data_IF_608636003767
#
_entry.id   IF_608636003767
#
_cell.length_a   1.000
_cell.length_b   1.000
_cell.length_c   1.000
_cell.angle_alpha   90.00
_cell.angle_beta   90.00
_cell.angle_gamma   90.00
#
_symmetry.space_group_name_H-M   'P 1'
#
loop_
_entity.id
_entity.type
_entity.pdbx_description
1 polymer ?
#
# COMPACT_ATOMS: atom_id res chain seq x y z
N UNK A 1 43.85 -5.29 -22.89
CA UNK A 1 43.33 -4.45 -23.81
C UNK A 1 44.21 -4.81 -25.36
N UNK A 2 45.75 -5.01 -24.91
CA UNK A 2 46.26 -4.67 -26.00
C UNK A 2 46.78 -5.77 -27.04
N UNK A 3 46.55 -7.24 -26.36
CA UNK A 3 46.31 -8.42 -27.16
C UNK A 3 45.85 -8.70 -28.28
N UNK A 4 44.58 -8.07 -28.67
CA UNK A 4 43.75 -8.21 -29.41
C UNK A 4 43.96 -7.24 -30.60
N UNK A 5 44.33 -6.00 -30.12
CA UNK A 5 44.23 -4.73 -31.17
C UNK A 5 45.69 -4.64 -32.01
N UNK A 6 46.68 -5.99 -31.52
CA UNK A 6 47.75 -5.79 -32.40
C UNK A 6 47.87 -6.22 -33.44
N UNK A 7 46.97 -7.09 -33.91
CA UNK A 7 46.65 -7.66 -34.80
C UNK A 7 45.89 -6.80 -36.02
N UNK A 8 45.15 -5.89 -35.58
CA UNK A 8 44.14 -4.95 -36.26
C UNK A 8 45.01 -3.49 -37.06
N UNK A 9 46.20 -3.26 -36.71
CA UNK A 9 47.05 -1.98 -36.79
C UNK A 9 46.96 -1.95 -38.33
N UNK A 10 46.72 -1.24 -38.94
CA UNK A 10 46.46 -1.35 -40.26
C UNK A 10 45.73 -2.16 -41.60
N UNK A 11 45.01 -2.62 -41.29
CA UNK A 11 44.03 -3.25 -41.74
C UNK A 11 42.78 -2.62 -42.39
N UNK A 12 42.05 -2.72 -43.22
CA UNK A 12 40.97 -2.20 -43.53
C UNK A 12 39.62 -2.82 -43.10
N UNK A 13 38.42 -1.80 -42.54
CA UNK A 13 37.15 -2.34 -41.38
C UNK A 13 36.47 -3.37 -42.26
N UNK A 14 36.46 -4.50 -41.53
CA UNK A 14 35.70 -5.82 -42.10
C UNK A 14 34.58 -5.67 -41.04
N UNK A 15 33.21 -6.47 -41.78
CA UNK A 15 31.93 -6.10 -41.28
C UNK A 15 31.74 -6.84 -39.62
N UNK A 16 32.69 -7.91 -40.21
CA UNK A 16 33.04 -8.96 -38.86
C UNK A 16 33.78 -8.04 -37.23
N UNK A 17 34.08 -6.91 -38.01
CA UNK A 17 34.32 -6.18 -36.53
C UNK A 17 33.42 -5.87 -35.69
N UNK A 18 32.66 -5.62 -36.47
CA UNK A 18 31.35 -5.45 -35.79
C UNK A 18 30.91 -5.99 -34.46
N UNK A 19 31.09 -7.16 -34.49
CA UNK A 19 30.91 -8.29 -33.76
C UNK A 19 31.86 -8.08 -32.20
N UNK A 20 33.06 -7.91 -32.89
CA UNK A 20 34.03 -7.66 -32.02
C UNK A 20 34.05 -6.48 -31.14
N UNK A 21 34.10 -5.52 -31.57
CA UNK A 21 33.76 -4.43 -31.07
C UNK A 21 32.35 -4.59 -29.97
N UNK A 22 31.37 -5.32 -30.35
CA UNK A 22 30.10 -5.14 -29.78
C UNK A 22 30.22 -6.45 -28.61
N UNK A 23 30.87 -7.15 -28.46
CA UNK A 23 31.52 -7.51 -27.54
C UNK A 23 32.14 -7.13 -26.84
N UNK A 24 33.06 -6.35 -26.89
CA UNK A 24 33.71 -5.78 -25.96
C UNK A 24 33.24 -4.47 -25.61
N UNK A 25 32.61 -3.71 -25.94
CA UNK A 25 31.22 -2.70 -25.36
C UNK A 25 30.64 -3.82 -24.08
N UNK A 26 29.67 -4.85 -24.58
CA UNK A 26 29.04 -5.65 -23.76
C UNK A 26 29.98 -5.91 -22.58
N UNK A 27 31.34 -6.40 -23.14
CA UNK A 27 31.78 -7.18 -21.72
C UNK A 27 32.13 -5.81 -20.59
N UNK A 28 32.74 -4.50 -21.24
CA UNK A 28 32.99 -3.18 -20.60
C UNK A 28 31.35 -2.65 -20.10
N UNK A 29 30.46 -3.13 -20.48
CA UNK A 29 29.38 -3.19 -19.59
C UNK A 29 29.14 -3.53 -18.55
N UNK A 30 29.03 -4.96 -17.99
CA UNK A 30 28.74 -6.09 -18.01
C UNK A 30 30.25 -5.63 -16.57
N UNK A 31 30.92 -5.80 -16.73
CA UNK A 31 32.32 -5.37 -16.44
C UNK A 31 32.62 -4.32 -15.16
N UNK A 32 31.80 -3.78 -15.85
CA UNK A 32 31.93 -1.88 -14.47
C UNK A 32 31.85 -2.40 -13.62
N UNK A 33 33.06 -1.27 -12.74
CA UNK A 33 33.00 -1.26 -11.38
C UNK A 33 32.23 -0.81 -10.71
N UNK A 34 31.52 0.25 -11.42
CA UNK A 34 30.50 0.71 -10.77
C UNK A 34 29.04 0.15 -10.49
N UNK A 35 28.67 -0.92 -11.61
CA UNK A 35 27.48 -2.17 -11.44
C UNK A 35 28.02 -2.84 -9.86
N UNK A 36 29.43 -3.32 -10.55
CA UNK A 36 29.80 -4.57 -9.43
C UNK A 36 29.56 -4.02 -7.74
N UNK A 37 30.38 -2.65 -7.35
CA UNK A 37 29.66 -1.87 -6.04
C UNK A 37 28.45 -1.83 -5.88
N UNK A 38 27.30 -2.41 -6.91
CA UNK A 38 26.00 -2.54 -5.91
C UNK A 38 25.78 -4.09 -5.87
N UNK A 39 26.43 -5.07 -6.59
CA UNK A 39 26.56 -6.20 -6.06
C UNK A 39 25.95 -6.92 -4.92
N UNK A 40 25.52 -7.16 -4.32
CA UNK A 40 25.47 -7.42 -2.74
C UNK A 40 26.30 -8.54 -2.22
N UNK A 41 27.09 -8.43 -1.61
CA UNK A 41 27.59 -9.43 -0.85
C UNK A 41 26.97 -10.86 -0.89
N UNK A 42 26.54 -11.57 -1.32
CA UNK A 42 25.86 -12.75 -0.54
C UNK A 42 26.31 -13.58 0.67
N UNK A 43 25.86 -13.44 1.83
CA UNK A 43 26.22 -13.87 3.19
C UNK A 43 26.26 -15.44 3.33
N UNK A 44 27.07 -15.82 3.88
CA UNK A 44 27.13 -17.40 3.55
C UNK A 44 26.30 -17.84 4.77
N UNK A 45 26.04 -17.00 5.38
CA UNK A 45 25.12 -17.63 6.72
C UNK A 45 23.61 -16.53 6.92
N UNK A 46 22.74 -17.28 6.69
CA UNK A 46 21.10 -17.02 7.24
C UNK A 46 21.09 -15.83 8.71
N UNK A 47 20.80 -14.81 8.50
CA UNK A 47 20.25 -14.18 9.60
C UNK A 47 18.64 -14.08 9.30
N UNK A 48 17.77 -13.36 10.81
CA UNK A 48 16.73 -12.43 10.49
C UNK A 48 16.10 -11.71 9.77
N UNK A 49 17.35 -10.80 9.04
CA UNK A 49 17.36 -9.78 8.28
C UNK A 49 17.03 -10.40 6.28
N UNK A 50 17.45 -11.53 6.44
CA UNK A 50 17.47 -11.94 5.17
C UNK A 50 16.05 -11.98 4.50
N UNK A 51 15.66 -11.42 3.48
CA UNK A 51 14.54 -11.11 2.76
C UNK A 51 14.21 -13.04 1.92
N UNK A 52 15.07 -13.18 1.31
CA UNK A 52 14.69 -14.20 0.13
C UNK A 52 15.22 -15.16 -0.63
N UNK A 53 16.83 -15.18 -0.08
CA UNK A 53 17.93 -15.91 -0.02
C UNK A 53 17.62 -17.52 0.40
N UNK A 54 17.42 -18.65 -0.38
CA UNK A 54 17.37 -20.02 -0.51
C UNK A 54 18.43 -20.84 -0.10
N UNK A 55 19.49 -19.95 -0.83
CA UNK A 55 20.96 -20.78 -1.04
C UNK A 55 21.87 -21.01 0.02
N UNK A 56 21.65 -20.88 1.47
CA UNK A 56 22.52 -20.56 2.90
C UNK A 56 23.17 -21.76 3.01
N UNK A 57 24.24 -21.87 3.29
CA UNK A 57 25.20 -23.01 3.61
C UNK A 57 25.02 -23.25 5.41
N UNK A 58 25.03 -22.31 5.84
CA UNK A 58 24.66 -22.39 6.85
C UNK A 58 23.59 -21.93 7.85
N UNK A 59 23.09 -22.28 8.58
CA UNK A 59 21.59 -21.84 9.60
C UNK A 59 21.62 -22.55 10.44
N UNK A 60 22.25 -21.48 12.33
CA UNK A 60 22.72 -21.22 13.01
C UNK A 60 21.28 -21.88 13.81
N UNK A 61 21.13 -23.19 14.99
CA UNK A 61 20.17 -23.62 15.56
C UNK A 61 19.47 -22.59 16.68
N UNK A 62 19.99 -22.07 17.05
CA UNK A 62 19.71 -21.12 18.02
C UNK A 62 18.88 -19.74 17.45
N UNK A 63 19.48 -19.35 15.97
CA UNK A 63 18.13 -18.39 15.55
C UNK A 63 17.35 -18.93 14.98
N UNK A 64 17.10 -20.42 14.97
CA UNK A 64 16.14 -21.20 14.56
C UNK A 64 14.96 -21.01 15.36
N UNK A 65 15.65 -21.42 16.32
CA UNK A 65 14.45 -21.40 17.08
C UNK A 65 13.94 -19.87 18.00
N UNK A 66 14.65 -19.04 17.88
CA UNK A 66 13.86 -17.28 17.90
C UNK A 66 12.96 -17.16 16.61
N UNK A 67 13.52 -17.65 15.73
CA UNK A 67 12.55 -17.60 14.12
C UNK A 67 11.50 -18.34 14.93
N UNK A 68 11.37 -19.84 15.31
CA UNK A 68 10.28 -20.57 15.06
C UNK A 68 9.17 -19.52 16.54
N UNK A 69 9.99 -19.41 17.62
CA UNK A 69 9.02 -18.29 18.07
C UNK A 69 8.66 -17.00 18.05
N UNK A 70 8.92 -16.55 16.95
CA UNK A 70 8.37 -15.66 16.25
C UNK A 70 7.52 -15.61 15.38
N UNK A 71 7.46 -16.91 14.17
CA UNK A 71 6.54 -17.30 14.09
C UNK A 71 5.14 -17.35 15.11
N UNK A 72 5.07 -18.49 15.87
CA UNK A 72 4.69 -19.12 16.82
C UNK A 72 3.69 -17.57 17.70
N UNK A 73 3.91 -16.67 17.94
CA UNK A 73 3.86 -15.42 18.26
C UNK A 73 3.11 -14.56 17.46
N UNK A 74 3.62 -14.83 16.25
CA UNK A 74 2.89 -13.80 14.76
C UNK A 74 1.62 -14.55 14.44
N UNK A 75 1.31 -15.93 14.49
CA UNK A 75 0.23 -16.44 13.88
C UNK A 75 -0.75 -16.66 14.95
N UNK A 76 -0.39 -17.32 16.10
CA UNK A 76 -0.75 -17.60 17.47
C UNK A 76 -1.51 -16.65 18.34
N UNK A 77 -0.93 -15.27 18.56
CA UNK A 77 -1.21 -14.33 19.34
C UNK A 77 -1.27 -12.98 18.55
N UNK A 78 -0.53 -12.26 17.62
CA UNK A 78 -0.42 -11.20 16.94
C UNK A 78 -1.61 -11.38 16.23
N UNK A 79 -1.93 -11.84 15.64
CA UNK A 79 -3.01 -12.29 13.68
C UNK A 79 -3.91 -12.40 14.39
N UNK A 80 -4.58 -12.72 15.40
CA UNK A 80 -5.64 -13.64 15.80
C UNK A 80 -5.82 -12.19 16.67
N UNK A 81 -5.20 -11.63 17.34
CA UNK A 81 -5.29 -10.47 17.86
C UNK A 81 -5.75 -9.13 17.35
N UNK A 82 -5.36 -9.00 15.63
CA UNK A 82 -5.46 -8.15 14.22
C UNK A 82 -6.81 -8.50 14.24
N UNK A 83 -7.11 -9.80 13.90
CA UNK A 83 -8.25 -10.35 12.96
C UNK A 83 -9.35 -10.24 14.06
N UNK A 84 -9.71 -9.99 15.58
CA UNK A 84 -10.64 -9.55 16.46
C UNK A 84 -10.63 -8.39 16.58
N UNK A 85 -9.50 -7.54 16.50
CA UNK A 85 -9.83 -5.91 16.51
C UNK A 85 -9.79 -5.20 15.09
N UNK A 86 -10.09 -6.34 13.96
CA UNK A 86 -10.59 -5.81 12.81
C UNK A 86 -12.22 -5.59 12.16
N UNK A 87 -12.58 -6.80 13.27
CA UNK A 87 -13.89 -7.38 13.05
C UNK A 87 -14.62 -6.18 14.12
N UNK A 88 -13.99 -6.55 14.93
CA UNK A 88 -14.81 -4.96 16.55
C UNK A 88 -14.61 -4.07 15.59
N UNK A 89 -14.10 -3.18 15.02
CA UNK A 89 -14.27 -2.28 14.21
C UNK A 89 -14.63 -1.73 12.85
N UNK A 90 -14.62 -2.97 12.39
CA UNK A 90 -16.03 -2.96 11.21
C UNK A 90 -17.59 -3.40 11.90
N UNK A 91 -17.64 -4.01 12.70
CA UNK A 91 -19.02 -3.92 13.11
C UNK A 91 -19.90 -3.20 14.01
N UNK A 92 -18.42 -2.59 14.66
CA UNK A 92 -18.82 -1.02 15.33
C UNK A 92 -19.39 0.26 13.96
N UNK A 93 -18.18 -0.03 13.46
CA UNK A 93 -18.18 0.67 12.06
C UNK A 93 -20.22 1.10 11.81
N UNK A 94 -20.41 -0.01 10.78
CA UNK A 94 -21.53 -0.85 10.57
C UNK A 94 -22.80 -0.75 11.91
N UNK A 95 -22.64 -0.84 12.77
CA UNK A 95 -23.49 -0.52 13.81
C UNK A 95 -23.71 0.73 14.13
N UNK A 96 -22.83 1.58 14.71
CA UNK A 96 -22.82 2.65 15.16
C UNK A 96 -22.99 3.49 14.38
N UNK A 97 -22.83 3.69 12.46
CA UNK A 97 -23.71 4.88 11.77
C UNK A 97 -24.74 3.94 11.52
N UNK A 98 -25.25 3.11 11.84
CA UNK A 98 -27.05 2.66 11.08
C UNK A 98 -27.23 3.17 12.73
N UNK A 99 -26.98 3.17 13.78
CA UNK A 99 -28.00 3.98 14.72
C UNK A 99 -27.77 5.31 14.59
N UNK A 100 -26.46 5.87 14.59
CA UNK A 100 -26.52 7.54 14.24
C UNK A 100 -27.34 8.36 12.70
N UNK A 101 -27.45 7.43 12.13
CA UNK A 101 -28.09 7.31 10.48
C UNK A 101 -30.07 7.57 10.64
N UNK A 102 -30.41 6.99 12.37
CA UNK A 102 -31.59 6.94 12.31
C UNK A 102 -31.87 8.33 13.14
N UNK A 103 -31.08 9.15 13.63
CA UNK A 103 -31.26 10.37 14.44
C UNK A 103 -31.63 11.43 13.38
N UNK A 104 -32.43 12.53 13.86
CA UNK A 104 -32.70 13.48 12.79
C UNK A 104 -31.74 14.64 12.64
N UNK A 105 -31.75 15.27 11.61
CA UNK A 105 -30.38 16.43 11.43
C UNK A 105 -30.43 17.13 12.49
N UNK A 106 -29.23 17.04 12.70
CA UNK A 106 -28.75 17.83 14.56
C UNK A 106 -27.62 17.77 14.40
N UNK A 107 -27.13 18.78 15.49
CA UNK A 107 -25.40 19.18 15.71
C UNK A 107 -25.00 17.94 16.31
N UNK A 108 -25.70 17.23 17.23
CA UNK A 108 -25.88 16.18 17.71
C UNK A 108 -25.35 14.47 17.01
N UNK A 109 -26.41 14.88 16.12
CA UNK A 109 -26.17 13.62 14.96
C UNK A 109 -24.36 13.64 14.33
N UNK A 110 -24.25 14.79 13.96
CA UNK A 110 -23.00 15.30 13.02
C UNK A 110 -21.76 14.81 13.55
N UNK A 111 -21.96 15.21 15.36
CA UNK A 111 -20.62 14.79 16.06
C UNK A 111 -20.60 13.80 16.08
N UNK A 112 -21.77 12.91 16.69
CA UNK A 112 -21.63 11.19 16.86
C UNK A 112 -21.28 11.11 15.45
N UNK A 113 -21.37 11.37 14.21
CA UNK A 113 -20.88 10.33 13.44
C UNK A 113 -20.00 10.56 13.16
N UNK A 114 -19.13 11.80 13.22
CA UNK A 114 -17.53 12.05 13.50
C UNK A 114 -17.11 11.18 14.68
N UNK A 115 -17.42 10.95 14.95
CA UNK A 115 -17.03 10.41 16.76
C UNK A 115 -17.00 9.00 16.09
N UNK A 116 -17.84 8.37 15.69
CA UNK A 116 -18.36 6.85 15.48
C UNK A 116 -17.04 6.59 14.63
N UNK A 117 -16.87 7.33 13.07
CA UNK A 117 -16.35 7.41 11.95
C UNK A 117 -14.70 7.43 12.22
N UNK A 118 -14.35 8.76 13.45
CA UNK A 118 -13.04 8.69 13.59
C UNK A 118 -12.82 7.47 14.95
N UNK A 119 -13.15 6.86 16.01
CA UNK A 119 -12.86 6.13 16.57
C UNK A 119 -12.82 4.17 15.82
N UNK A 120 -14.00 3.99 15.15
CA UNK A 120 -14.03 2.81 14.16
C UNK A 120 -12.66 3.10 13.23
N UNK A 121 -12.70 3.86 12.32
CA UNK A 121 -11.56 4.00 11.36
C UNK A 121 -10.13 3.74 12.37
N UNK A 122 -10.24 4.32 13.20
CA UNK A 122 -8.48 4.35 14.18
C UNK A 122 -8.34 2.84 14.62
N UNK A 123 -9.52 2.04 14.93
CA UNK A 123 -9.84 0.63 15.40
C UNK A 123 -9.33 -0.30 14.01
N UNK A 124 -9.29 -0.02 13.27
CA UNK A 124 -9.18 -0.26 12.09
C UNK A 124 -7.63 -0.54 11.50
N UNK A 125 -7.46 1.17 11.63
CA UNK A 125 -5.91 1.21 11.16
C UNK A 125 -5.11 0.51 12.14
N UNK A 126 -4.83 0.28 13.74
CA UNK A 126 -4.55 0.00 14.16
C UNK A 126 -4.58 -1.85 14.66
N UNK A 127 -5.56 -2.26 14.05
CA UNK A 127 -5.74 -3.98 13.78
C UNK A 127 -4.55 -3.92 12.16
N UNK A 128 -4.31 -3.14 11.95
CA UNK A 128 -3.54 -3.34 10.93
C UNK A 128 -2.31 -3.27 11.08
N UNK A 129 -1.87 -2.79 12.39
CA UNK A 129 -0.55 -2.05 12.33
C UNK A 129 0.08 -0.86 11.83
N UNK A 130 -1.08 -0.16 11.30
CA UNK A 130 -1.25 1.08 10.98
C UNK A 130 -0.16 2.17 12.15
N UNK A 131 0.60 2.78 11.89
CA UNK A 131 0.99 4.02 12.85
C UNK A 131 1.35 5.16 11.90
N UNK A 132 0.28 6.15 11.98
CA UNK A 132 -0.15 7.34 10.98
C UNK A 132 0.66 8.22 11.66
N UNK A 133 1.71 9.34 10.66
CA UNK A 133 2.37 10.23 11.26
C UNK A 133 1.84 11.66 9.82
N UNK A 134 1.62 12.13 10.56
CA UNK A 134 0.87 13.50 9.77
C UNK A 134 1.68 14.67 9.82
N UNK A 135 2.36 15.19 8.70
CA UNK A 135 3.37 16.23 8.52
C UNK A 135 2.69 17.42 8.11
N UNK A 136 3.10 18.85 8.54
CA UNK A 136 2.17 20.30 7.95
C UNK A 136 0.93 20.30 7.84
N UNK A 137 0.49 19.80 9.38
CA UNK A 137 -0.74 19.91 9.50
C UNK A 137 -1.39 21.75 9.65
N UNK A 138 -0.85 22.51 9.24
CA UNK A 138 -1.02 23.81 9.15
C UNK A 138 -2.15 24.01 7.77
N UNK A 139 -2.00 22.97 6.85
CA UNK A 139 -2.34 22.77 5.63
C UNK A 139 -3.29 22.08 5.38
N UNK A 140 -4.14 21.61 6.42
CA UNK A 140 -5.57 20.77 6.95
C UNK A 140 -6.59 21.35 6.05
N UNK A 141 -7.69 20.75 5.24
CA UNK A 141 -8.80 21.23 4.65
C UNK A 141 -9.22 21.50 5.37
N UNK A 142 -9.69 23.09 5.25
CA UNK A 142 -10.94 23.68 6.57
C UNK A 142 -12.18 23.11 6.08
N UNK A 143 -13.49 23.83 6.95
CA UNK A 143 -14.74 23.27 6.49
C UNK A 143 -14.79 23.96 4.78
N UNK A 144 -15.55 22.77 4.35
CA UNK A 144 -15.50 23.00 2.65
C UNK A 144 -14.68 22.96 1.84
N UNK A 145 -13.23 22.53 2.36
CA UNK A 145 -12.04 22.64 1.44
C UNK A 145 -12.29 20.92 1.27
N UNK A 146 -11.48 20.67 0.15
CA UNK A 146 -11.45 19.32 -0.58
C UNK A 146 -10.13 19.00 0.10
N UNK A 147 -9.57 17.22 -0.04
CA UNK A 147 -8.75 16.57 0.32
C UNK A 147 -8.61 15.68 -1.17
N UNK A 148 -7.26 16.31 -1.52
CA UNK A 148 -6.79 15.03 -3.05
C UNK A 148 -5.66 14.24 -2.45
N UNK A 149 -6.01 12.91 -2.48
CA UNK A 149 -4.47 12.47 -2.15
C UNK A 149 -4.68 11.30 -3.48
N UNK A 150 -3.56 10.55 -3.44
CA UNK A 150 -3.10 9.64 -4.50
C UNK A 150 -3.99 8.33 -3.66
N UNK A 151 -4.30 7.84 -4.67
CA UNK A 151 -5.21 6.31 -4.43
C UNK A 151 -4.49 4.92 -4.37
N UNK A 152 -4.02 4.15 -3.62
CA UNK A 152 -3.51 2.93 -3.72
C UNK A 152 -4.28 1.59 -3.58
N UNK A 153 -4.99 2.12 -2.28
CA UNK A 153 -6.29 1.03 -2.00
C UNK A 153 -7.22 1.60 -1.05
N UNK A 154 -8.47 0.96 -0.57
CA UNK A 154 -9.00 1.12 -0.01
C UNK A 154 -8.93 1.65 1.59
N UNK A 155 -7.57 1.28 1.52
CA UNK A 155 -7.68 1.28 3.22
C UNK A 155 -7.00 2.58 3.37
N UNK A 156 -6.74 3.64 1.87
CA UNK A 156 -6.78 5.21 2.34
C UNK A 156 -7.77 5.79 2.85
N UNK A 157 -8.98 5.63 2.38
CA UNK A 157 -9.85 6.50 3.38
C UNK A 157 -9.62 5.78 4.75
N UNK A 158 -9.69 4.58 5.36
CA UNK A 158 -9.10 4.21 6.72
C UNK A 158 -8.07 5.20 7.09
N UNK A 159 -7.74 5.76 6.54
CA UNK A 159 -5.70 6.48 6.94
C UNK A 159 -6.56 7.60 7.37
N UNK A 160 -7.07 8.22 6.14
CA UNK A 160 -7.11 9.60 5.72
C UNK A 160 -8.48 10.02 6.96
N UNK A 161 -9.44 9.15 7.27
CA UNK A 161 -10.35 9.24 8.24
C UNK A 161 -10.03 8.96 10.01
N UNK A 162 -8.80 8.51 9.82
CA UNK A 162 -8.48 8.74 11.48
C UNK A 162 -7.55 10.09 12.02
N UNK A 163 -7.88 11.19 11.34
CA UNK A 163 -7.43 12.23 11.52
C UNK A 163 -8.83 13.28 11.59
N UNK A 164 -9.70 13.13 10.66
CA UNK A 164 -10.97 13.78 10.61
C UNK A 164 -11.53 13.02 9.26
N UNK A 165 -13.22 13.26 9.39
CA UNK A 165 -14.29 13.48 8.67
C UNK A 165 -14.18 13.37 7.50
N UNK A 166 -13.91 13.07 6.17
CA UNK A 166 -14.20 13.41 4.65
C UNK A 166 -15.61 12.93 4.57
N UNK A 167 -16.60 13.78 3.63
CA UNK A 167 -17.42 12.92 2.38
C UNK A 167 -16.41 12.62 1.24
N UNK A 168 -17.14 11.17 0.70
CA UNK A 168 -16.02 10.60 -0.35
C UNK A 168 -16.84 10.34 -1.11
N UNK A 169 -16.07 10.18 -2.09
CA UNK A 169 -16.69 10.22 -4.02
C UNK A 169 -16.40 8.51 -4.77
N UNK A 170 -16.70 7.25 -4.61
CA UNK A 170 -15.89 6.53 -5.37
C UNK A 170 -17.18 5.71 -6.19
N UNK A 171 -16.50 4.53 -6.37
CA UNK A 171 -17.02 3.40 -7.04
C UNK A 171 -18.01 2.50 -6.18
N UNK A 172 -19.25 2.22 -5.96
CA UNK A 172 -19.88 1.11 -5.81
C UNK A 172 -19.55 -0.38 -5.75
N UNK A 173 -19.41 -0.83 -4.44
CA UNK A 173 -18.87 -1.83 -4.53
C UNK A 173 -19.54 -2.84 -4.13
N UNK A 174 -19.54 -4.29 -4.70
CA UNK A 174 -20.22 -5.65 -3.77
C UNK A 174 -19.77 -6.38 -2.62
N UNK A 175 -20.51 -7.33 -2.44
CA UNK A 175 -19.44 -8.17 -0.68
C UNK A 175 -19.72 -7.09 0.38
N UNK A 176 -18.72 -7.41 1.37
CA UNK A 176 -18.29 -6.74 2.54
C UNK A 176 -18.35 -5.25 2.44
N UNK A 177 -16.99 -4.72 1.22
CA UNK A 177 -16.91 -3.65 0.82
C UNK A 177 -18.31 -2.38 0.70
N UNK A 178 -19.01 -2.82 -0.08
CA UNK A 178 -20.64 -2.69 -0.56
C UNK A 178 -21.34 -2.61 0.88
N UNK A 179 -21.57 -3.65 2.31
CA UNK A 179 -21.92 -3.11 3.25
C UNK A 179 -21.39 -2.05 4.10
N UNK A 180 -20.09 -2.02 4.01
CA UNK A 180 -19.54 -0.83 4.56
C UNK A 180 -20.21 0.54 3.95
N UNK A 181 -19.88 0.83 2.97
CA UNK A 181 -20.25 1.98 1.91
C UNK A 181 -21.79 2.30 2.09
N UNK A 182 -22.38 0.92 1.84
CA UNK A 182 -23.46 1.60 2.63
C UNK A 182 -24.40 1.91 3.67
N UNK A 183 -23.69 1.42 4.91
CA UNK A 183 -23.46 1.83 6.59
C UNK A 183 -22.99 3.29 6.59
N UNK A 184 -21.88 3.53 5.91
CA UNK A 184 -21.49 4.83 5.82
C UNK A 184 -22.23 5.84 5.30
N UNK A 185 -22.73 5.83 3.88
CA UNK A 185 -23.82 6.29 3.52
C UNK A 185 -24.93 7.68 4.60
N UNK A 186 -25.23 6.64 5.49
CA UNK A 186 -26.65 6.60 6.55
C UNK A 186 -26.10 7.72 7.86
N UNK A 187 -24.55 8.18 7.61
CA UNK A 187 -24.01 9.04 8.88
C UNK A 187 -23.61 10.27 8.60
N UNK A 188 -23.04 9.88 7.33
CA UNK A 188 -22.18 11.14 6.11
C UNK A 188 -22.59 11.15 4.56
N UNK A 189 -22.22 12.05 3.93
CA UNK A 189 -23.06 12.40 2.51
C UNK A 189 -21.76 11.89 1.79
N UNK A 190 -21.48 10.58 1.75
CA UNK A 190 -20.28 10.11 0.79
C UNK A 190 -21.08 10.03 -0.25
N UNK A 191 -21.11 10.10 -1.55
CA UNK A 191 -21.00 10.23 -3.11
C UNK A 191 -20.57 8.79 -3.37
N UNK A 192 -21.49 7.66 -4.10
CA UNK A 192 -21.18 6.42 -4.85
C UNK A 192 -21.68 6.18 -6.25
N UNK A 193 -20.69 5.94 -7.23
CA UNK A 193 -21.31 5.97 -8.51
C UNK A 193 -20.96 4.52 -9.03
N UNK A 194 -22.00 4.45 -9.92
CA UNK A 194 -21.40 2.63 -10.69
C UNK A 194 -21.09 3.68 -12.11
N UNK A 195 -20.05 2.46 -11.90
CA UNK A 195 -19.35 2.62 -13.54
C UNK A 195 -20.21 2.15 -14.66
N UNK A 196 -20.78 1.17 -14.71
CA UNK A 196 -21.55 0.20 -15.22
C UNK A 196 -22.76 0.84 -16.09
N UNK A 197 -23.48 2.31 -15.05
CA UNK A 197 -24.38 2.63 -15.38
C UNK A 197 -24.72 3.85 -16.40
N UNK A 198 -24.30 3.42 -17.68
CA UNK A 198 -24.76 4.20 -19.13
C UNK A 198 -25.93 4.95 -18.90
N UNK A 199 -26.47 4.94 -18.59
CA UNK A 199 -27.74 6.03 -17.88
C UNK A 199 -27.43 7.32 -17.56
N UNK A 200 -26.91 7.38 -16.79
CA UNK A 200 -25.67 8.48 -16.20
C UNK A 200 -25.22 9.16 -16.94
N UNK A 201 -24.81 8.89 -18.21
CA UNK A 201 -24.02 9.56 -19.11
C UNK A 201 -24.66 10.56 -20.07
N UNK A 202 -26.08 9.64 -20.22
CA UNK A 202 -27.24 10.11 -21.26
C UNK A 202 -28.01 11.21 -20.51
N UNK A 203 -27.51 11.09 -19.16
CA UNK A 203 -28.84 12.32 -18.55
C UNK A 203 -27.96 13.62 -18.71
N UNK A 204 -26.21 13.83 -18.74
CA UNK A 204 -25.62 14.44 -18.62
C UNK A 204 -25.52 15.52 -19.95
N UNK A 205 -25.40 14.36 -20.99
CA UNK A 205 -25.12 14.61 -22.68
C UNK A 205 -26.80 15.31 -23.12
N UNK A 206 -27.72 15.32 -21.87
CA UNK A 206 -29.66 15.98 -22.54
C UNK A 206 -29.26 17.89 -22.01
N UNK A 207 -28.21 18.24 -21.07
CA UNK A 207 -27.96 19.79 -20.39
C UNK A 207 -27.50 20.51 -21.73
#
# INVERSE_FOLDING_TARGET
>A
MEKGLSGLRGRDFELSDVFYFSKKGLEAIVEDEVTQRFSSEELVSWNLLTRTNINFQYISPRLTMVWVLGVIVRYCVLLPLRVTLAFIGISLLVIGTTLVGQLPDSRLKNWLSELVHLTCCRICVRSLSGTIHYHNKQYRPQKGGICVANHTSPIDVLILTTDGCYAMVGQVHGGLMGIIQRAMVKACPHVWFERSEMKDRHLVTKR
#
